data_IF_383251791885
#
_entry.id   IF_383251791885
#
_cell.length_a   1.000
_cell.length_b   1.000
_cell.length_c   1.000
_cell.angle_alpha   90.00
_cell.angle_beta   90.00
_cell.angle_gamma   90.00
#
_symmetry.space_group_name_H-M   'P 1'
#
loop_
_entity.id
_entity.type
_entity.pdbx_description
1 polymer ?
#
# COMPACT_ATOMS: atom_id res chain seq x y z
N UNK A 1 -0.84 -12.13 -25.79
CA UNK A 1 -0.59 -11.43 -24.99
C UNK A 1 -0.08 -11.30 -24.64
N UNK A 2 0.33 -10.39 -24.59
CA UNK A 2 0.98 -10.53 -23.82
C UNK A 2 0.62 -9.66 -23.11
N UNK A 3 1.06 -9.39 -22.55
CA UNK A 3 1.02 -8.72 -21.69
C UNK A 3 1.70 -8.57 -21.56
N UNK A 4 1.56 -7.33 -21.39
CA UNK A 4 2.61 -6.55 -20.89
C UNK A 4 3.75 -6.72 -20.43
N UNK A 5 3.90 -6.00 -20.03
CA UNK A 5 4.95 -5.86 -19.72
C UNK A 5 4.48 -4.50 -18.27
N UNK A 6 4.17 -5.34 -16.85
CA UNK A 6 3.96 -4.15 -15.45
C UNK A 6 5.50 -3.67 -15.50
N UNK A 7 6.11 -4.24 -15.48
CA UNK A 7 7.69 -3.69 -15.55
C UNK A 7 8.07 -2.69 -16.19
N UNK A 8 7.48 -2.49 -17.45
CA UNK A 8 7.80 -1.06 -18.03
C UNK A 8 6.96 0.00 -17.86
N UNK A 9 5.30 -0.13 -17.22
CA UNK A 9 4.84 1.11 -16.76
C UNK A 9 5.45 1.69 -15.72
N UNK A 10 5.19 2.98 -15.70
CA UNK A 10 5.09 3.78 -14.42
C UNK A 10 4.56 3.28 -13.19
N UNK A 11 4.90 3.68 -12.11
CA UNK A 11 4.10 3.33 -10.77
C UNK A 11 2.83 3.90 -10.95
N UNK A 12 1.76 3.58 -10.14
CA UNK A 12 0.25 4.40 -10.47
C UNK A 12 -0.12 3.35 -9.11
N UNK A 13 -1.50 4.65 -8.81
CA UNK A 13 -1.93 4.44 -7.59
C UNK A 13 -3.06 3.21 -7.70
N UNK A 14 -2.89 2.04 -6.57
CA UNK A 14 -3.57 0.86 -6.79
C UNK A 14 -4.66 0.89 -6.27
N UNK A 15 -5.33 1.82 -5.84
CA UNK A 15 -6.58 1.98 -5.37
C UNK A 15 -7.66 1.49 -6.30
N UNK A 16 -6.94 0.61 -7.62
CA UNK A 16 -7.76 0.15 -8.48
C UNK A 16 -8.46 0.73 -9.44
N UNK A 17 -8.65 0.67 -10.05
CA UNK A 17 -10.13 1.44 -11.46
C UNK A 17 -8.66 2.35 -12.35
N UNK A 18 -9.24 3.11 -12.58
CA UNK A 18 -8.35 4.52 -13.42
C UNK A 18 -7.77 5.40 -12.58
N UNK A 19 -7.16 5.07 -11.19
CA UNK A 19 -6.65 6.48 -10.61
C UNK A 19 -5.12 5.67 -11.63
N UNK A 20 -4.33 7.15 -11.79
CA UNK A 20 -3.03 7.30 -12.87
C UNK A 20 -2.45 7.67 -12.44
N UNK A 21 -2.40 8.67 -10.58
CA UNK A 21 -1.85 9.50 -9.83
C UNK A 21 -0.97 8.41 -9.44
N UNK A 22 0.84 9.58 -9.56
CA UNK A 22 1.36 8.63 -8.81
C UNK A 22 1.75 8.32 -7.43
N UNK A 23 1.44 6.88 -7.17
CA UNK A 23 1.80 7.04 -5.69
C UNK A 23 2.29 8.03 -4.81
N UNK A 24 2.27 7.99 -3.30
CA UNK A 24 3.11 8.85 -2.58
C UNK A 24 3.06 7.98 -1.30
N UNK A 25 1.75 7.33 -1.09
CA UNK A 25 1.66 6.61 0.40
C UNK A 25 1.84 5.07 0.02
N UNK A 26 2.54 4.23 0.85
CA UNK A 26 2.58 2.64 0.68
C UNK A 26 1.61 2.22 2.21
N UNK A 27 0.88 1.48 2.01
CA UNK A 27 0.09 0.83 2.90
C UNK A 27 0.32 -0.57 3.05
N UNK A 28 0.59 -0.67 4.34
CA UNK A 28 0.83 -2.44 4.41
C UNK A 28 0.15 -3.04 5.48
N UNK A 29 -0.50 -3.92 5.40
CA UNK A 29 -1.22 -4.55 6.72
C UNK A 29 -0.12 -5.96 6.79
N UNK A 30 0.33 -5.64 8.03
CA UNK A 30 1.17 -7.15 8.24
C UNK A 30 0.31 -7.68 9.45
N UNK A 31 0.01 -8.85 9.52
CA UNK A 31 -1.10 -9.55 10.52
C UNK A 31 -0.97 -10.93 10.33
N UNK A 32 -2.04 -11.64 11.31
CA UNK A 32 -1.77 -12.79 11.39
C UNK A 32 -3.63 -13.56 11.28
N UNK A 33 -3.68 -14.83 11.32
CA UNK A 33 -5.26 -15.09 11.44
C UNK A 33 -4.23 -16.56 12.30
N UNK A 34 -4.33 -16.66 13.39
CA UNK A 34 -3.45 -17.40 13.98
C UNK A 34 -2.14 -17.18 13.79
N UNK A 35 -1.56 -18.70 13.89
CA UNK A 35 -0.01 -18.31 12.87
C UNK A 35 0.07 -18.69 11.73
N UNK A 36 -0.69 -18.13 10.61
CA UNK A 36 -0.73 -17.94 9.42
C UNK A 36 -0.22 -16.53 9.21
N UNK A 37 1.18 -16.18 9.20
CA UNK A 37 0.90 -15.14 8.23
C UNK A 37 0.20 -14.21 7.13
N UNK A 38 -0.36 -12.81 7.28
CA UNK A 38 -1.34 -12.33 6.21
C UNK A 38 -0.87 -11.13 5.94
N UNK A 39 -0.16 -11.10 4.73
CA UNK A 39 0.39 -9.40 4.39
C UNK A 39 -0.20 -9.08 3.03
N UNK A 40 -0.44 -7.82 2.87
CA UNK A 40 -1.15 -6.69 2.14
C UNK A 40 -0.43 -5.50 1.92
N UNK A 41 0.05 -4.83 0.65
CA UNK A 41 -0.09 -3.31 0.45
C UNK A 41 0.08 -3.38 -0.35
N UNK A 42 -0.37 -1.79 -0.78
CA UNK A 42 -0.43 -1.01 -1.96
C UNK A 42 0.19 0.01 -1.76
N UNK A 43 -0.03 0.85 -2.80
CA UNK A 43 0.88 2.28 -3.56
C UNK A 43 0.04 3.07 -3.64
N UNK A 44 -0.27 4.04 -2.94
CA UNK A 44 -1.78 4.78 -3.13
C UNK A 44 -1.10 6.45 -2.98
N UNK A 45 -1.79 6.73 -4.09
CA UNK A 45 -2.07 8.28 -3.86
C UNK A 45 -2.32 9.10 -2.88
N UNK A 46 -2.43 9.85 -2.69
CA UNK A 46 -2.74 10.94 -1.39
C UNK A 46 -4.43 10.87 -1.28
N UNK A 47 -5.04 10.96 -2.22
CA UNK A 47 -6.19 11.30 -2.58
C UNK A 47 -7.12 9.47 -1.98
N UNK A 48 -6.62 8.62 -2.90
CA UNK A 48 -7.17 7.35 -2.45
C UNK A 48 -6.37 6.87 -1.14
N UNK A 49 -5.70 7.13 -0.44
CA UNK A 49 -5.11 6.92 1.14
C UNK A 49 -5.83 6.28 1.49
N UNK A 50 -7.13 7.56 2.17
CA UNK A 50 -8.00 7.07 3.40
C UNK A 50 -8.83 6.20 2.99
N UNK A 51 -9.32 5.58 1.79
CA UNK A 51 -10.56 5.20 1.64
C UNK A 51 -9.96 3.52 1.29
N UNK A 52 -8.46 3.70 0.99
CA UNK A 52 -8.03 2.20 1.09
C UNK A 52 -7.52 1.82 2.53
N UNK A 53 -7.02 2.85 3.39
CA UNK A 53 -7.05 2.36 4.49
C UNK A 53 -7.74 1.51 5.51
N UNK A 54 -9.14 2.56 4.80
CA UNK A 54 -10.11 1.89 6.17
C UNK A 54 -10.95 0.91 5.17
N UNK A 55 -10.95 0.47 3.99
CA UNK A 55 -11.50 -1.00 3.30
C UNK A 55 -10.16 -1.63 3.76
N UNK A 56 -9.11 -1.61 3.75
CA UNK A 56 -8.18 -2.86 4.23
C UNK A 56 -8.45 -3.09 6.16
N UNK A 57 -8.61 -2.45 6.74
CA UNK A 57 -8.90 -2.53 7.91
C UNK A 57 -9.61 -3.01 8.53
N UNK A 58 -11.09 -2.17 7.88
CA UNK A 58 -12.30 -3.14 7.71
C UNK A 58 -12.24 -4.58 7.44
N UNK A 59 -11.24 -4.93 5.90
CA UNK A 59 -11.33 -6.46 5.73
C UNK A 59 -10.27 -7.07 6.58
N UNK A 60 -9.73 -6.65 7.40
CA UNK A 60 -8.96 -7.40 8.51
C UNK A 60 -9.87 -7.58 9.88
N UNK A 61 -10.23 -6.91 10.26
CA UNK A 61 -11.07 -7.12 11.38
C UNK A 61 -12.49 -7.68 11.32
N UNK A 62 -12.62 -7.95 9.72
CA UNK A 62 -13.75 -8.79 9.98
C UNK A 62 -13.97 -9.49 10.00
N UNK A 63 -12.18 -10.53 9.52
CA UNK A 63 -11.75 -12.00 9.36
C UNK A 63 -11.11 -11.87 10.75
N UNK A 64 -11.26 -11.07 11.69
CA UNK A 64 -10.31 -11.58 12.88
C UNK A 64 -8.62 -11.53 12.70
N UNK A 65 -7.98 -10.61 12.50
CA UNK A 65 -7.06 -11.20 12.23
C UNK A 65 -6.04 -10.11 13.14
N UNK A 66 -5.08 -10.55 13.48
CA UNK A 66 -3.92 -9.69 14.37
C UNK A 66 -2.97 -8.85 13.76
N UNK A 67 -3.00 -7.77 14.34
CA UNK A 67 -1.53 -7.09 13.30
C UNK A 67 -2.16 -5.69 13.45
N UNK A 68 -1.54 -4.89 12.17
CA UNK A 68 -1.56 -3.49 12.39
C UNK A 68 -1.78 -3.02 10.82
N UNK A 69 -2.43 -1.78 10.22
CA UNK A 69 -2.10 -1.10 9.31
C UNK A 69 -0.78 -0.09 9.33
N UNK A 70 0.01 -0.39 8.64
CA UNK A 70 1.35 0.83 8.80
C UNK A 70 1.12 1.62 7.35
N UNK A 71 1.23 2.81 7.49
CA UNK A 71 1.35 3.97 6.27
C UNK A 71 2.26 4.48 6.38
N UNK A 72 3.35 4.00 5.23
CA UNK A 72 4.46 4.86 5.15
C UNK A 72 4.81 5.90 3.98
N UNK A 73 5.18 7.13 4.33
CA UNK A 73 5.39 7.86 2.96
C UNK A 73 6.41 7.33 2.00
N UNK A 74 6.69 7.50 0.67
CA UNK A 74 6.83 7.67 0.07
C UNK A 74 8.23 7.77 -0.94
N UNK A 75 9.13 8.07 -0.26
CA UNK A 75 10.19 9.43 -1.11
C UNK A 75 10.41 9.17 -2.23
N UNK A 76 10.16 9.98 -2.76
CA UNK A 76 10.69 9.85 -4.38
C UNK A 76 11.94 10.92 -4.80
N UNK A 77 12.92 9.92 -5.40
CA UNK A 77 14.11 11.14 -5.40
C UNK A 77 13.46 12.11 -6.99
N UNK A 78 13.93 12.87 -6.48
CA UNK A 78 13.87 13.64 -7.94
C UNK A 78 14.92 13.51 -8.77
N UNK A 79 14.90 13.70 -10.03
CA UNK A 79 15.23 13.17 -11.33
C UNK A 79 15.56 11.75 -11.46
N UNK A 80 17.13 11.44 -11.90
CA UNK A 80 16.91 10.35 -12.37
C UNK A 80 17.54 9.73 -11.47
N UNK A 81 17.53 9.65 -10.27
CA UNK A 81 18.20 8.43 -9.60
C UNK A 81 16.68 7.64 -8.84
N UNK A 82 15.76 8.02 -9.21
CA UNK A 82 14.43 7.47 -8.72
C UNK A 82 14.95 6.20 -8.83
N UNK A 83 14.68 5.13 -7.57
CA UNK A 83 14.94 4.09 -7.56
C UNK A 83 13.69 3.28 -8.33
N UNK A 84 13.31 2.07 -8.59
CA UNK A 84 11.86 1.73 -9.19
C UNK A 84 11.34 1.51 -8.23
N UNK A 85 9.71 1.87 -7.98
CA UNK A 85 9.13 2.03 -7.19
C UNK A 85 9.14 2.95 -5.95
N UNK A 86 9.81 4.14 -6.58
CA UNK A 86 10.52 5.06 -5.03
C UNK A 86 11.01 4.39 -3.85
N UNK A 87 11.10 5.00 -2.98
CA UNK A 87 11.87 4.70 -1.87
C UNK A 87 10.86 5.05 -0.09
N UNK A 88 10.90 3.99 0.48
CA UNK A 88 10.16 4.16 1.35
C UNK A 88 10.50 5.19 2.54
N UNK A 89 9.93 6.44 2.75
CA UNK A 89 11.04 6.78 3.41
C UNK A 89 10.67 6.75 4.80
N UNK A 90 9.33 7.30 5.86
CA UNK A 90 9.58 6.80 6.80
C UNK A 90 7.76 6.80 7.18
N UNK A 91 7.78 6.20 8.40
CA UNK A 91 6.16 5.79 9.19
C UNK A 91 5.38 7.08 9.11
N UNK A 92 4.10 7.29 8.66
CA UNK A 92 3.63 7.84 8.56
C UNK A 92 2.31 7.77 10.12
N UNK A 93 2.12 6.76 10.12
CA UNK A 93 0.86 6.22 10.89
C UNK A 93 0.56 5.14 11.10
N UNK A 94 0.34 4.27 12.04
CA UNK A 94 -0.20 2.99 12.47
C UNK A 94 -1.05 2.33 12.97
N UNK A 95 -1.93 2.21 12.41
CA UNK A 95 -3.67 1.18 12.99
C UNK A 95 -3.61 0.20 13.34
N UNK A 96 -4.11 -0.27 14.66
CA UNK A 96 -3.77 -1.51 15.25
C UNK A 96 -5.22 -1.67 15.14
N UNK A 97 -5.06 -2.91 14.60
CA UNK A 97 -6.58 -4.22 14.59
C UNK A 97 -6.77 -4.30 15.47
N UNK A 98 -8.45 -4.52 15.93
CA UNK A 98 -9.37 -4.68 16.95
C UNK A 98 -8.68 -5.68 17.57
N UNK A 99 -9.04 -6.98 16.60
CA UNK A 99 -8.64 -8.33 16.72
C UNK A 99 -7.28 -8.76 17.91
#
# INVERSE_FOLDING_TARGET
>A
MTQLLPALAEPVCQAGLSCDRAPCFQARLEAAAGDRPVRRRAELCAEHLGGTVHALTAWANDRGLRGEVTVLAIDQPAGDHAAPGGRIGFVFSTIRLIA
#
